data_IF_477898880113
#
_entry.id   IF_477898880113
#
_cell.length_a   1.000
_cell.length_b   1.000
_cell.length_c   1.000
_cell.angle_alpha   90.00
_cell.angle_beta   90.00
_cell.angle_gamma   90.00
#
_symmetry.space_group_name_H-M   'P 1'
#
loop_
_entity.id
_entity.type
_entity.pdbx_description
1 polymer ?
#
# COMPACT_ATOMS: atom_id res chain seq x y z
N UNK A 1 21.62 22.19 14.06
CA UNK A 1 20.49 21.85 14.48
C UNK A 1 19.98 20.50 14.30
N UNK A 2 19.35 19.33 14.92
CA UNK A 2 18.74 18.24 14.60
C UNK A 2 17.67 18.27 13.82
N UNK A 3 17.03 17.66 12.97
CA UNK A 3 15.76 17.81 12.08
C UNK A 3 14.90 17.12 13.18
N UNK A 4 13.73 17.93 13.53
CA UNK A 4 12.94 16.85 13.84
C UNK A 4 11.85 16.47 13.13
N UNK A 5 11.38 15.36 13.04
CA UNK A 5 10.24 14.35 12.45
C UNK A 5 8.70 14.38 13.03
N UNK A 6 8.33 14.68 12.95
CA UNK A 6 6.76 14.35 14.17
C UNK A 6 5.98 13.76 12.88
N UNK A 7 5.51 12.40 13.24
CA UNK A 7 3.83 11.84 11.90
C UNK A 7 2.77 11.61 13.16
N UNK A 8 2.15 12.08 12.26
CA UNK A 8 0.58 11.57 12.70
C UNK A 8 -0.26 11.29 11.63
N UNK A 9 -0.81 9.93 12.42
CA UNK A 9 -0.99 9.32 11.38
C UNK A 9 -2.60 9.12 11.35
N UNK A 10 -3.68 9.14 10.97
CA UNK A 10 -5.03 9.12 10.72
C UNK A 10 -6.13 10.36 11.12
N UNK A 11 -5.13 11.33 11.23
CA UNK A 11 -5.84 12.79 11.57
C UNK A 11 -7.18 12.41 11.94
N UNK A 12 -8.06 12.07 10.66
CA UNK A 12 -9.64 11.59 10.56
C UNK A 12 -9.97 11.08 11.70
N UNK A 13 -9.30 10.26 12.58
CA UNK A 13 -9.95 10.18 13.50
C UNK A 13 -10.26 11.32 14.50
N UNK A 14 -9.24 12.22 14.67
CA UNK A 14 -9.28 13.25 15.50
C UNK A 14 -10.56 14.37 15.18
N UNK A 15 -10.94 14.30 13.94
CA UNK A 15 -12.46 15.09 13.00
C UNK A 15 -13.45 14.60 13.70
N UNK A 16 -13.18 13.17 13.25
CA UNK A 16 -14.70 12.12 14.00
C UNK A 16 -15.14 12.63 15.18
N UNK A 17 -13.94 12.34 16.56
CA UNK A 17 -14.10 12.75 17.66
C UNK A 17 -15.12 14.01 18.07
N UNK A 18 -14.92 15.04 17.03
CA UNK A 18 -15.29 16.79 16.67
C UNK A 18 -16.50 16.54 16.44
N UNK A 19 -17.47 16.11 15.08
CA UNK A 19 -18.29 15.66 14.69
C UNK A 19 -18.87 15.07 15.66
N UNK A 20 -18.74 14.09 16.46
CA UNK A 20 -19.62 13.03 17.09
C UNK A 20 -20.24 13.74 18.40
N UNK A 21 -19.53 14.43 18.85
CA UNK A 21 -19.95 15.29 19.81
C UNK A 21 -20.60 16.72 19.40
N UNK A 22 -20.67 16.88 18.29
CA UNK A 22 -21.67 18.11 17.94
C UNK A 22 -23.12 17.65 17.39
N UNK A 23 -23.56 16.32 18.15
CA UNK A 23 -24.39 15.60 18.02
C UNK A 23 -25.34 15.05 19.43
N UNK A 24 -24.96 15.67 20.07
CA UNK A 24 -25.55 15.58 21.77
C UNK A 24 -24.90 14.15 22.37
N UNK A 25 -24.65 15.11 23.69
CA UNK A 25 -24.26 14.42 24.97
C UNK A 25 -22.36 14.72 25.27
N UNK A 26 -22.03 15.40 25.69
CA UNK A 26 -20.82 15.92 26.82
C UNK A 26 -19.95 16.30 25.44
N UNK A 27 -19.77 17.40 24.20
CA UNK A 27 -18.96 17.53 23.03
C UNK A 27 -17.77 18.16 23.74
N UNK A 28 -17.86 18.85 24.95
CA UNK A 28 -16.40 20.16 25.33
C UNK A 28 -15.14 19.37 24.99
N UNK A 29 -15.08 18.00 25.81
CA UNK A 29 -13.73 17.18 26.05
C UNK A 29 -13.17 16.96 24.43
N UNK A 30 -13.85 16.06 23.42
CA UNK A 30 -13.16 15.42 22.34
C UNK A 30 -13.07 16.58 21.52
N UNK A 31 -13.39 17.69 21.47
CA UNK A 31 -13.35 19.25 20.57
C UNK A 31 -12.40 20.04 21.48
N UNK A 32 -11.83 20.20 22.89
CA UNK A 32 -11.04 20.37 23.28
C UNK A 32 -9.34 20.02 23.03
N UNK A 33 -9.74 18.53 23.07
CA UNK A 33 -8.41 17.80 22.51
C UNK A 33 -8.21 18.32 21.06
N UNK A 34 -9.20 18.33 20.37
CA UNK A 34 -8.72 18.53 18.96
C UNK A 34 -7.77 20.37 18.59
N UNK A 35 -8.69 20.78 19.55
CA UNK A 35 -7.91 22.33 19.44
C UNK A 35 -7.00 22.72 20.20
N UNK A 36 -6.54 21.66 21.33
CA UNK A 36 -5.15 21.53 22.03
C UNK A 36 -4.00 20.95 20.59
N UNK A 37 -4.20 20.14 20.29
CA UNK A 37 -3.61 19.58 18.79
C UNK A 37 -3.34 20.45 18.03
N UNK A 38 -4.39 21.06 17.40
CA UNK A 38 -4.17 22.15 16.47
C UNK A 38 -2.97 23.32 17.03
N UNK A 39 -3.51 23.87 18.39
CA UNK A 39 -2.46 25.23 18.88
C UNK A 39 -0.83 24.45 18.91
N UNK A 40 -1.05 23.05 19.48
CA UNK A 40 0.13 22.47 19.43
C UNK A 40 1.45 22.75 18.19
N UNK A 41 0.33 22.12 17.37
CA UNK A 41 1.15 22.30 15.71
C UNK A 41 1.12 23.75 15.39
N UNK A 42 0.73 24.25 15.60
CA UNK A 42 1.18 26.09 15.48
C UNK A 42 2.35 26.16 16.15
N UNK A 43 2.15 26.29 17.43
CA UNK A 43 3.16 26.84 18.25
C UNK A 43 4.83 25.70 17.91
N UNK A 44 4.73 24.36 17.16
CA UNK A 44 6.07 23.61 17.15
C UNK A 44 6.28 23.91 15.18
N UNK A 45 5.56 24.50 14.47
CA UNK A 45 5.39 24.94 13.35
C UNK A 45 6.60 26.44 13.22
N UNK A 46 6.49 27.06 14.27
CA UNK A 46 7.50 28.31 14.25
C UNK A 46 8.96 27.74 14.20
N UNK A 47 9.35 26.40 14.61
CA UNK A 47 10.95 26.05 14.45
C UNK A 47 11.27 25.55 12.84
N UNK A 48 12.35 25.84 12.93
CA UNK A 48 12.38 25.79 10.85
C UNK A 48 13.45 24.49 11.07
N UNK A 49 13.76 23.44 12.16
CA UNK A 49 14.28 22.15 12.54
C UNK A 49 12.88 21.20 12.30
N UNK A 50 11.80 21.40 12.53
CA UNK A 50 10.83 20.63 12.51
C UNK A 50 10.28 20.55 11.16
N UNK A 51 9.72 19.03 11.12
CA UNK A 51 9.08 18.97 9.53
C UNK A 51 7.63 18.01 10.46
N UNK A 52 6.70 18.53 9.85
CA UNK A 52 5.18 17.85 10.24
C UNK A 52 4.67 17.09 9.41
N UNK A 53 4.44 15.92 9.03
CA UNK A 53 4.11 14.59 8.66
C UNK A 53 2.50 14.01 9.04
N UNK A 54 1.36 14.24 8.46
CA UNK A 54 0.30 13.55 8.78
C UNK A 54 -0.40 13.18 7.34
N UNK A 55 -1.10 12.07 7.60
CA UNK A 55 -2.09 10.49 7.10
C UNK A 55 -2.84 10.97 6.79
N UNK A 56 -4.01 10.67 6.29
CA UNK A 56 -5.43 10.65 6.44
C UNK A 56 -6.31 9.66 5.27
N UNK A 57 -6.80 8.64 5.64
CA UNK A 57 -7.92 7.86 4.75
C UNK A 57 -9.15 8.84 4.02
N UNK A 58 -8.83 9.23 2.45
CA UNK A 58 -9.78 10.05 2.11
C UNK A 58 -11.14 9.90 2.17
N UNK A 59 -11.74 8.77 2.59
CA UNK A 59 -13.02 8.00 2.56
C UNK A 59 -14.02 9.24 3.62
N UNK A 60 -12.93 10.41 4.54
CA UNK A 60 -13.87 11.01 5.51
C UNK A 60 -13.88 12.72 4.98
N UNK A 61 -14.40 13.39 5.42
CA UNK A 61 -14.39 14.26 5.73
C UNK A 61 -13.01 15.25 6.18
N UNK A 62 -12.17 15.57 5.52
CA UNK A 62 -10.91 15.73 6.44
C UNK A 62 -11.35 17.63 7.06
N UNK A 63 -11.01 17.49 8.32
CA UNK A 63 -10.98 18.82 8.53
C UNK A 63 -10.32 20.06 7.90
N UNK A 64 -11.00 20.74 7.76
CA UNK A 64 -10.18 21.98 6.57
C UNK A 64 -9.31 22.35 8.01
N UNK A 65 -9.71 22.49 9.29
CA UNK A 65 -8.81 23.20 10.08
C UNK A 65 -6.79 22.44 9.87
N UNK A 66 -7.13 21.35 9.64
CA UNK A 66 -5.95 20.18 9.35
C UNK A 66 -5.45 20.65 7.83
N UNK A 67 -6.02 20.78 7.02
CA UNK A 67 -5.73 21.03 5.42
C UNK A 67 -5.35 22.55 5.25
N UNK A 68 -5.64 23.24 6.07
CA UNK A 68 -5.56 24.63 5.99
C UNK A 68 -4.00 25.18 6.57
N UNK A 69 -3.29 24.07 7.31
CA UNK A 69 -2.16 24.44 7.93
C UNK A 69 -1.06 23.67 7.03
N UNK A 70 -1.53 22.39 5.92
CA UNK A 70 -0.78 21.79 5.38
C UNK A 70 -0.48 22.92 4.08
N UNK A 71 0.77 23.19 4.40
CA UNK A 71 1.84 23.47 2.97
C UNK A 71 2.37 22.62 1.98
N UNK A 72 1.85 21.29 2.09
CA UNK A 72 2.22 20.33 0.97
C UNK A 72 1.12 19.31 1.19
N UNK A 73 0.09 19.00 0.40
CA UNK A 73 -1.10 18.47 -0.06
C UNK A 73 -0.23 16.86 -1.22
N UNK A 74 -0.24 15.93 -0.93
CA UNK A 74 0.17 14.88 -2.19
C UNK A 74 -1.08 13.67 -1.50
N UNK A 75 -1.58 13.68 -2.54
CA UNK A 75 -2.58 12.51 -2.78
C UNK A 75 -1.53 11.19 -3.38
N UNK A 76 -1.63 10.26 -2.51
CA UNK A 76 -0.96 8.47 -2.57
C UNK A 76 -2.18 7.92 -2.83
N UNK A 77 -2.41 7.70 -4.57
CA UNK A 77 -3.56 6.50 -5.10
C UNK A 77 -2.78 5.20 -4.98
N UNK A 78 -3.28 4.61 -5.99
CA UNK A 78 -3.30 2.52 -6.05
C UNK A 78 -2.00 2.81 -6.61
N UNK A 79 -1.20 1.50 -6.38
CA UNK A 79 0.09 1.56 -7.17
C UNK A 79 -0.50 1.39 -8.53
N UNK A 80 0.80 2.21 -9.19
CA UNK A 80 1.45 1.84 -10.85
C UNK A 80 1.22 0.15 -11.08
N UNK A 81 1.44 -0.43 -12.55
CA UNK A 81 2.31 -1.62 -12.71
C UNK A 81 3.33 -1.95 -12.08
N UNK A 82 4.18 -0.60 -12.27
CA UNK A 82 5.96 -0.45 -12.36
C UNK A 82 5.68 -0.75 -10.66
N UNK A 83 5.22 -0.06 -9.81
CA UNK A 83 5.22 -0.46 -8.53
C UNK A 83 4.71 -1.66 -7.55
N UNK A 84 3.76 -1.93 -8.51
CA UNK A 84 3.44 -3.42 -8.25
C UNK A 84 4.54 -4.38 -8.74
N UNK A 85 5.05 -4.12 -9.26
CA UNK A 85 6.29 -5.10 -10.16
C UNK A 85 7.01 -5.36 -8.80
N UNK A 86 7.99 -3.74 -8.88
CA UNK A 86 8.48 -3.86 -7.49
C UNK A 86 7.81 -4.53 -5.78
N UNK A 87 6.84 -3.89 -5.75
CA UNK A 87 6.16 -4.73 -4.71
C UNK A 87 6.39 -6.57 -4.62
N UNK A 88 6.03 -7.16 -5.66
CA UNK A 88 6.41 -8.35 -6.43
C UNK A 88 7.21 -9.12 -6.19
N UNK A 89 8.49 -7.83 -6.61
CA UNK A 89 10.04 -8.58 -6.48
C UNK A 89 10.18 -8.39 -5.18
N UNK A 90 10.28 -7.24 -4.67
CA UNK A 90 10.53 -7.28 -3.13
C UNK A 90 10.08 -8.53 -2.53
N UNK A 91 8.90 -8.73 -2.36
CA UNK A 91 8.60 -10.12 -1.89
C UNK A 91 9.07 -11.18 -2.04
N UNK A 92 9.18 -11.82 -3.59
CA UNK A 92 10.13 -12.69 -4.24
C UNK A 92 11.47 -12.56 -3.97
N UNK A 93 12.47 -11.85 -3.50
CA UNK A 93 13.42 -11.53 -3.15
C UNK A 93 13.42 -12.24 -1.17
N UNK A 94 12.75 -11.93 -0.73
CA UNK A 94 12.38 -12.13 0.85
C UNK A 94 12.05 -13.71 0.58
N UNK A 95 10.90 -14.38 -0.38
CA UNK A 95 10.97 -15.55 -0.22
C UNK A 95 12.16 -16.37 -0.67
N UNK A 96 12.81 -16.10 -1.57
CA UNK A 96 14.51 -16.76 -1.52
C UNK A 96 15.41 -16.71 -0.55
N UNK A 97 15.30 -15.70 0.21
CA UNK A 97 16.11 -15.21 1.21
C UNK A 97 16.28 -16.37 2.53
N UNK A 98 14.16 -16.43 2.70
CA UNK A 98 13.82 -17.75 3.66
C UNK A 98 13.92 -18.62 3.02
N UNK A 99 14.48 -19.10 2.07
CA UNK A 99 14.31 -20.71 1.39
C UNK A 99 12.90 -21.06 1.10
N UNK A 100 11.97 -20.24 0.81
CA UNK A 100 10.99 -20.66 0.11
C UNK A 100 11.00 -21.16 -1.28
N UNK A 101 11.44 -19.93 -2.19
CA UNK A 101 11.53 -20.10 -3.47
C UNK A 101 12.98 -20.58 -3.95
N UNK A 102 13.59 -21.61 -4.56
CA UNK A 102 14.58 -21.97 -5.35
C UNK A 102 15.07 -20.76 -5.81
N UNK A 103 16.65 -20.21 -5.50
CA UNK A 103 17.46 -19.48 -5.93
C UNK A 103 18.42 -20.05 -7.35
N UNK A 104 17.62 -20.85 -8.41
CA UNK A 104 17.92 -21.12 -9.40
C UNK A 104 17.69 -20.21 -10.85
N UNK A 105 16.63 -19.53 -10.90
CA UNK A 105 16.45 -18.52 -12.15
C UNK A 105 16.57 -16.99 -11.63
N UNK A 106 17.23 -16.45 -12.98
CA UNK A 106 16.94 -14.84 -12.75
C UNK A 106 15.50 -14.00 -12.96
N UNK A 107 15.85 -13.06 -12.02
CA UNK A 107 14.57 -12.00 -12.01
C UNK A 107 15.27 -11.02 -11.65
N UNK A 108 15.04 -10.35 -13.42
CA UNK A 108 15.83 -8.99 -13.08
C UNK A 108 14.71 -7.74 -12.66
N UNK A 109 15.65 -6.56 -12.04
CA UNK A 109 14.93 -5.10 -11.36
C UNK A 109 13.94 -4.79 -12.57
N UNK A 110 13.31 -4.02 -12.20
CA UNK A 110 11.93 -3.13 -13.18
C UNK A 110 13.13 -2.30 -14.51
N UNK A 111 14.49 -1.54 -13.77
CA UNK A 111 15.13 -1.14 -14.47
C UNK A 111 15.90 -1.84 -14.80
N UNK A 112 16.41 -2.88 -15.16
CA UNK A 112 16.95 -3.89 -15.69
C UNK A 112 16.17 -4.15 -17.02
N UNK A 113 15.42 -4.70 -16.65
CA UNK A 113 13.86 -5.18 -17.54
C UNK A 113 14.02 -3.70 -19.08
N UNK A 114 13.45 -2.86 -18.43
CA UNK A 114 13.68 -2.01 -19.38
C UNK A 114 14.69 -1.53 -20.16
N UNK A 115 15.88 -1.48 -19.40
CA UNK A 115 17.16 -1.47 -20.28
C UNK A 115 17.09 -2.52 -21.24
N UNK A 116 16.60 -3.52 -21.39
CA UNK A 116 16.69 -4.69 -22.25
C UNK A 116 15.58 -4.53 -23.15
N UNK A 117 14.90 -3.26 -23.07
CA UNK A 117 13.37 -2.94 -23.95
C UNK A 117 12.53 -3.92 -23.99
N UNK A 118 12.59 -4.85 -22.76
CA UNK A 118 11.40 -5.65 -22.63
C UNK A 118 11.82 -6.52 -23.76
N UNK A 119 12.32 -7.34 -24.59
CA UNK A 119 12.98 -7.99 -25.32
C UNK A 119 12.61 -9.38 -24.10
N UNK A 120 11.55 -10.23 -25.36
CA UNK A 120 11.49 -12.00 -24.60
C UNK A 120 12.95 -12.39 -25.23
N UNK A 121 13.36 -12.79 -24.44
CA UNK A 121 14.38 -13.89 -24.11
C UNK A 121 14.28 -15.06 -23.26
N UNK A 122 15.00 -16.11 -23.56
CA UNK A 122 14.76 -17.04 -22.26
C UNK A 122 15.48 -16.51 -20.54
N UNK A 123 16.15 -15.70 -20.55
CA UNK A 123 16.75 -15.10 -19.21
C UNK A 123 15.30 -14.22 -19.11
N UNK A 124 14.71 -13.33 -19.78
CA UNK A 124 13.91 -12.18 -19.07
C UNK A 124 12.77 -12.82 -19.19
N UNK A 125 12.17 -13.94 -19.83
CA UNK A 125 10.48 -15.04 -19.65
C UNK A 125 10.22 -14.31 -17.97
N UNK A 126 10.72 -14.64 -17.30
CA UNK A 126 9.94 -14.97 -15.44
C UNK A 126 9.92 -13.70 -15.60
N UNK A 127 10.64 -12.54 -15.76
CA UNK A 127 10.60 -10.85 -15.25
C UNK A 127 9.49 -10.55 -16.30
N UNK A 128 9.25 -10.73 -17.20
CA UNK A 128 7.82 -10.23 -18.18
C UNK A 128 6.76 -10.94 -17.72
N UNK A 129 6.82 -12.41 -17.21
CA UNK A 129 5.53 -12.65 -16.40
C UNK A 129 5.08 -11.92 -15.18
N UNK A 130 6.00 -11.76 -14.68
CA UNK A 130 5.74 -11.21 -12.86
C UNK A 130 5.51 -9.83 -13.58
N UNK A 131 5.84 -9.51 -14.59
CA UNK A 131 5.30 -8.02 -15.73
C UNK A 131 3.64 -8.04 -15.66
N UNK A 132 3.46 -9.40 -16.44
CA UNK A 132 2.23 -9.48 -16.56
C UNK A 132 1.37 -9.55 -15.51
N UNK A 133 1.67 -10.23 -14.48
CA UNK A 133 0.99 -10.47 -13.41
C UNK A 133 0.96 -9.04 -12.74
N UNK A 134 1.59 -8.34 -12.80
CA UNK A 134 2.08 -7.11 -11.97
C UNK A 134 0.50 -6.10 -12.60
N UNK A 135 0.79 -6.31 -14.41
CA UNK A 135 -0.71 -5.65 -15.29
C UNK A 135 -1.78 -6.33 -14.83
N UNK A 136 -1.98 -7.46 -14.97
CA UNK A 136 -3.37 -8.07 -14.38
C UNK A 136 -3.58 -7.81 -12.52
N UNK A 137 -2.71 -7.55 -11.68
CA UNK A 137 -2.83 -6.70 -10.47
C UNK A 137 -3.15 -5.46 -10.15
N UNK A 138 -3.29 -4.60 -11.19
CA UNK A 138 -3.88 -3.17 -11.16
C UNK A 138 -5.03 -3.04 -10.67
N UNK A 139 -5.07 -1.83 -9.63
CA UNK A 139 -6.33 -1.78 -9.02
C UNK A 139 -6.82 -2.26 -7.44
N UNK A 140 -5.42 -3.00 -7.22
CA UNK A 140 -5.28 -3.66 -5.75
C UNK A 140 -4.91 -2.25 -5.24
N UNK A 141 -5.10 -2.29 -3.94
CA UNK A 141 -4.25 -1.50 -2.26
C UNK A 141 -3.18 -2.31 -2.37
N UNK A 142 -2.41 -1.55 -2.02
CA UNK A 142 -0.46 -2.20 -1.34
C UNK A 142 -0.72 -2.87 -0.37
N UNK A 143 -2.03 -3.07 0.41
CA UNK A 143 -1.88 -4.53 1.21
C UNK A 143 -2.53 -5.53 1.07
N UNK A 144 -3.46 -5.27 0.06
CA UNK A 144 -3.77 -6.98 -0.91
C UNK A 144 -2.59 -6.97 -1.53
N UNK A 145 -1.86 -6.30 -2.52
CA UNK A 145 -0.68 -6.46 -3.41
C UNK A 145 0.46 -7.95 -2.09
N UNK A 146 0.81 -7.10 -1.19
CA UNK A 146 1.85 -8.02 -0.45
C UNK A 146 1.46 -9.00 0.17
N UNK A 147 -0.18 -9.24 -0.06
CA UNK A 147 -0.96 -10.31 0.94
C UNK A 147 -0.86 -11.72 -0.81
N UNK A 148 -0.81 -11.13 -1.70
CA UNK A 148 -1.26 -12.12 -3.04
C UNK A 148 0.14 -13.36 -3.01
N UNK A 149 1.87 -12.95 -2.72
CA UNK A 149 2.55 -13.90 -2.70
C UNK A 149 2.15 -15.13 -1.24
N UNK A 150 1.74 -14.41 -0.23
CA UNK A 150 1.26 -15.42 0.85
C UNK A 150 0.43 -15.97 0.36
N UNK A 151 -0.97 -15.90 -0.37
CA UNK A 151 -2.51 -16.57 -0.67
C UNK A 151 -1.50 -17.78 -2.26
N UNK A 152 -0.61 -17.26 -3.05
CA UNK A 152 0.32 -17.84 -3.94
C UNK A 152 0.47 -18.93 -3.29
N UNK A 153 1.17 -18.70 -2.38
CA UNK A 153 2.12 -20.14 -1.64
C UNK A 153 0.80 -20.93 -0.83
N UNK A 154 0.51 -20.51 -0.24
CA UNK A 154 -0.99 -20.82 0.83
C UNK A 154 -1.57 -22.09 0.11
N UNK A 155 -2.23 -21.62 -0.93
CA UNK A 155 -3.79 -21.86 -1.86
C UNK A 155 -3.14 -22.70 -2.85
N UNK A 156 -1.87 -22.47 -3.61
CA UNK A 156 -1.73 -22.89 -4.74
C UNK A 156 0.07 -23.59 -4.78
N UNK A 157 0.96 -23.56 -3.69
CA UNK A 157 2.00 -24.39 -3.71
C UNK A 157 1.69 -25.79 -3.38
N UNK A 158 1.80 -26.77 -4.13
CA UNK A 158 1.91 -28.29 -3.97
C UNK A 158 3.47 -28.70 -2.82
N UNK A 159 3.70 -27.83 -2.73
CA UNK A 159 4.91 -27.65 -1.83
C UNK A 159 5.80 -26.63 -0.38
N UNK A 160 6.40 -26.77 0.17
CA UNK A 160 6.85 -26.15 1.44
C UNK A 160 7.60 -25.02 0.27
N UNK A 161 8.77 -25.91 -0.93
CA UNK A 161 9.61 -25.26 -1.19
C UNK A 161 9.33 -25.48 -2.73
N UNK A 162 9.45 -24.10 -3.15
CA UNK A 162 9.07 -24.49 -5.25
C UNK A 162 10.12 -23.71 -5.71
N UNK A 163 10.27 -23.70 -7.18
CA UNK A 163 10.40 -23.18 -8.17
C UNK A 163 10.06 -21.42 -8.47
N UNK A 164 10.83 -20.82 -8.95
CA UNK A 164 10.34 -19.58 -9.25
C UNK A 164 9.06 -19.54 -10.34
N UNK A 165 9.22 -20.45 -11.55
CA UNK A 165 8.28 -20.39 -12.41
C UNK A 165 7.08 -20.88 -12.10
N UNK A 166 7.02 -22.41 -11.47
CA UNK A 166 5.74 -22.71 -10.04
C UNK A 166 5.04 -21.44 -9.34
N UNK A 167 6.10 -21.07 -8.88
CA UNK A 167 5.47 -19.60 -7.50
C UNK A 167 4.66 -18.33 -8.74
N UNK A 168 5.58 -18.13 -9.57
CA UNK A 168 4.76 -17.04 -10.60
C UNK A 168 3.08 -17.74 -11.15
N UNK A 169 2.94 -18.63 -11.44
CA UNK A 169 1.64 -19.65 -11.95
C UNK A 169 0.77 -19.72 -10.99
N UNK A 170 1.40 -20.19 -9.53
CA UNK A 170 0.29 -19.46 -8.57
C UNK A 170 0.23 -18.02 -8.13
N UNK A 171 0.64 -17.16 -8.27
CA UNK A 171 0.60 -15.58 -8.02
C UNK A 171 -0.30 -15.10 -8.84
N UNK A 172 -0.12 -16.02 -9.92
CA UNK A 172 -1.04 -15.41 -11.27
C UNK A 172 -2.60 -16.31 -10.58
N UNK A 173 -3.24 -17.68 -10.54
CA UNK A 173 -4.30 -17.88 -9.52
C UNK A 173 -4.59 -17.12 -8.39
N UNK A 174 -3.54 -16.71 -7.53
CA UNK A 174 -4.25 -16.07 -6.77
C UNK A 174 -4.31 -14.60 -7.12
N UNK A 175 -4.53 -13.68 -7.95
CA UNK A 175 -4.56 -12.71 -8.34
C UNK A 175 -5.78 -12.79 -9.16
N UNK A 176 -5.69 -13.96 -9.71
CA UNK A 176 -7.24 -14.38 -10.70
C UNK A 176 -8.57 -14.42 -9.65
N UNK A 177 -8.26 -15.52 -8.82
CA UNK A 177 -9.05 -15.48 -7.33
C UNK A 177 -9.45 -14.09 -6.26
N UNK A 178 -8.32 -13.47 -5.89
CA UNK A 178 -8.41 -12.43 -5.53
C UNK A 178 -9.31 -11.67 -6.38
N UNK A 179 -9.27 -10.97 -7.89
CA UNK A 179 -10.32 -10.05 -8.61
C UNK A 179 -12.00 -10.84 -8.62
N UNK A 180 -11.58 -12.57 -8.82
CA UNK A 180 -13.44 -12.51 -8.52
C UNK A 180 -13.86 -12.74 -6.81
N UNK A 181 -13.20 -12.45 -6.08
CA UNK A 181 -13.84 -12.43 -4.90
C UNK A 181 -14.29 -10.76 -3.85
N UNK A 182 -13.41 -9.87 -5.04
CA UNK A 182 -13.28 -8.26 -5.22
C UNK A 182 -14.69 -8.36 -6.06
N UNK A 183 -15.52 -8.83 -7.18
CA UNK A 183 -16.15 -8.58 -7.97
C UNK A 183 -17.91 -9.48 -7.37
N UNK A 184 -17.57 -10.41 -6.48
CA UNK A 184 -18.28 -11.22 -5.60
C UNK A 184 -19.16 -9.77 -4.30
N UNK A 185 -17.98 -9.57 -3.49
CA UNK A 185 -18.28 -8.38 -2.62
C UNK A 185 -19.14 -7.00 -3.18
N UNK A 186 -18.71 -6.91 -4.60
CA UNK A 186 -18.91 -5.50 -5.42
C UNK A 186 -20.46 -5.39 -5.62
N UNK A 187 -21.09 -6.62 -5.67
CA UNK A 187 -22.25 -7.04 -6.32
C UNK A 187 -23.16 -6.79 -4.69
N UNK A 188 -23.96 -5.79 -4.67
CA UNK A 188 -25.20 -5.32 -3.77
C UNK A 188 -25.83 -7.24 -3.94
N UNK A 189 -26.28 -7.72 -2.70
CA UNK A 189 -27.17 -9.02 -3.03
C UNK A 189 -28.76 -7.80 -3.38
N UNK A 190 -28.92 -8.07 -4.55
CA UNK A 190 -30.20 -7.60 -4.64
C UNK A 190 -31.54 -8.86 -4.76
N UNK A 191 -31.98 -8.67 -3.13
CA UNK A 191 -33.29 -9.30 -2.92
C UNK A 191 -34.52 -7.81 -2.72
#
# INVERSE_FOLDING_TARGET
>A
ALLVIVLIDEVESLTRARESSSKGSDPSDAVRVVNAVLTQLDQINKYPNVLIVTTSNISGTLDLAFVDRADIKQYVGLPSQAAIYQIYYSCIAELRRIGIILDSELLFTLRDLESTNMIIKDVTKLSLLLWEIAGQSVGFSGRTLRKIPFLAHALHADSPVVSLPRFLSAMQMAVLKQKEDKLQISVPDSC
#
